data_IF_984743428658
#
_entry.id   IF_984743428658
#
_cell.length_a   1.000
_cell.length_b   1.000
_cell.length_c   1.000
_cell.angle_alpha   90.00
_cell.angle_beta   90.00
_cell.angle_gamma   90.00
#
_symmetry.space_group_name_H-M   'P 1'
#
loop_
_entity.id
_entity.type
_entity.pdbx_description
1 polymer ?
#
# COMPACT_ATOMS: atom_id res chain seq x y z
N UNK A 1 7.13 16.00 12.31
CA UNK A 1 5.81 14.96 11.49
C UNK A 1 7.00 13.93 11.37
N UNK A 2 6.21 12.55 11.88
CA UNK A 2 7.07 11.16 11.63
C UNK A 2 7.49 10.92 9.95
N UNK A 3 8.49 11.16 9.35
CA UNK A 3 8.61 10.87 8.13
C UNK A 3 7.76 10.05 7.56
N UNK A 4 7.34 8.79 7.73
CA UNK A 4 6.24 8.17 7.91
C UNK A 4 4.99 8.58 7.41
N UNK A 5 4.73 9.30 8.01
CA UNK A 5 3.19 10.35 7.57
C UNK A 5 3.48 11.27 6.50
N UNK A 6 4.94 11.76 6.54
CA UNK A 6 4.91 12.60 4.86
C UNK A 6 4.86 12.20 3.80
N UNK A 7 5.32 10.87 3.93
CA UNK A 7 5.32 9.38 2.48
C UNK A 7 4.07 9.39 2.29
N UNK A 8 3.27 8.63 3.44
CA UNK A 8 1.66 8.60 3.14
C UNK A 8 0.86 9.67 3.09
N UNK A 9 1.09 11.09 3.18
CA UNK A 9 0.70 12.27 3.22
C UNK A 9 0.99 12.49 1.27
N UNK A 10 2.10 12.01 1.13
CA UNK A 10 2.37 12.36 -1.06
C UNK A 10 1.52 11.70 -1.07
N UNK A 11 1.42 10.46 -1.26
CA UNK A 11 0.91 9.19 -1.75
C UNK A 11 -1.05 9.74 -1.57
N UNK A 12 -1.38 10.15 -0.48
CA UNK A 12 -2.76 10.30 -0.18
C UNK A 12 -3.17 11.53 -1.40
N UNK A 13 -2.21 12.40 -1.41
CA UNK A 13 -2.19 13.59 -2.26
C UNK A 13 -2.02 13.15 -3.81
N UNK A 14 -1.29 12.73 -4.04
CA UNK A 14 -1.16 12.11 -5.28
C UNK A 14 -2.35 11.74 -5.94
N UNK A 15 -2.99 10.91 -5.09
CA UNK A 15 -4.31 10.09 -5.33
C UNK A 15 -5.71 10.64 -5.09
N UNK A 16 -5.91 12.39 -4.75
CA UNK A 16 -7.03 13.27 -3.94
C UNK A 16 -7.51 12.20 -3.00
N UNK A 17 -7.05 10.74 -2.49
CA UNK A 17 -7.77 10.30 -1.49
C UNK A 17 -7.62 10.59 0.10
N UNK A 18 -7.11 11.96 0.74
CA UNK A 18 -7.41 12.47 1.71
C UNK A 18 -8.73 12.83 2.38
N UNK A 19 -9.91 12.85 1.93
CA UNK A 19 -10.91 13.01 2.25
C UNK A 19 -11.58 11.88 2.85
N UNK A 20 -12.06 11.11 4.06
CA UNK A 20 -11.45 10.08 4.20
C UNK A 20 -10.60 9.50 4.60
N UNK A 21 -9.55 9.94 4.36
CA UNK A 21 -8.13 8.82 5.11
C UNK A 21 -7.89 8.80 6.17
N UNK A 22 -7.63 7.56 6.72
CA UNK A 22 -7.75 7.32 7.99
C UNK A 22 -6.66 6.21 8.26
N UNK A 23 -5.41 6.25 9.10
CA UNK A 23 -4.39 5.39 9.46
C UNK A 23 -5.59 3.78 9.90
N UNK A 24 -5.08 3.29 9.27
CA UNK A 24 -5.40 1.70 9.74
C UNK A 24 -4.75 1.44 10.86
N UNK A 25 -3.55 1.25 10.68
CA UNK A 25 -2.05 1.09 11.91
C UNK A 25 -1.90 1.92 11.73
N UNK A 26 -1.13 2.17 12.75
CA UNK A 26 -0.14 3.15 13.72
C UNK A 26 0.67 2.90 14.64
N UNK A 27 1.71 2.18 14.30
CA UNK A 27 2.44 2.42 15.67
C UNK A 27 3.99 2.53 15.23
N UNK A 28 5.37 2.28 15.91
CA UNK A 28 6.15 3.04 16.13
C UNK A 28 7.02 2.78 15.32
N UNK A 29 7.05 1.59 14.24
CA UNK A 29 7.19 0.95 12.81
C UNK A 29 6.59 1.24 11.74
N UNK A 30 5.57 1.01 11.54
CA UNK A 30 4.43 0.69 10.66
C UNK A 30 3.49 2.00 10.53
N UNK A 31 2.89 2.37 9.61
CA UNK A 31 1.71 3.44 9.10
C UNK A 31 0.99 2.72 7.89
N UNK A 32 0.07 1.89 8.33
CA UNK A 32 -1.03 1.98 6.89
C UNK A 32 -2.25 3.20 7.12
N UNK A 33 -2.20 3.31 5.82
CA UNK A 33 -3.38 4.71 5.72
C UNK A 33 -4.05 4.09 4.38
N UNK A 34 -5.41 4.06 4.81
CA UNK A 34 -6.56 3.84 3.56
C UNK A 34 -7.18 4.91 3.06
N UNK A 35 -7.45 5.30 2.07
CA UNK A 35 -7.60 6.62 1.34
C UNK A 35 -9.01 5.74 0.07
N UNK A 36 -9.72 6.67 -0.27
CA UNK A 36 -10.57 6.93 -1.12
C UNK A 36 -10.56 7.96 -1.90
N UNK A 37 -10.14 7.42 -3.53
CA UNK A 37 -9.62 8.59 -4.35
C UNK A 37 -10.80 9.49 -4.71
N UNK A 38 -10.85 10.34 -5.51
CA UNK A 38 -11.76 11.32 -6.16
C UNK A 38 -11.27 10.92 -7.68
N UNK A 39 -10.41 11.05 -8.22
CA UNK A 39 -9.96 10.66 -9.32
C UNK A 39 -10.25 9.26 -10.06
N UNK A 40 -10.50 9.64 -10.83
CA UNK A 40 -11.17 8.32 -11.92
C UNK A 40 -9.70 8.01 -12.84
N UNK A 41 -9.01 7.17 -12.46
CA UNK A 41 -7.83 6.58 -13.18
C UNK A 41 -8.62 5.30 -14.18
N UNK A 42 -8.39 4.93 -15.34
CA UNK A 42 -8.08 3.92 -16.27
C UNK A 42 -7.35 2.93 -15.65
N UNK A 43 -8.16 1.74 -15.72
CA UNK A 43 -7.27 0.39 -15.29
C UNK A 43 -5.46 0.23 -15.62
N UNK A 44 -6.09 0.17 -17.43
CA UNK A 44 -4.94 0.39 -17.80
C UNK A 44 -3.85 1.44 -17.28
N UNK A 45 -3.97 2.74 -16.85
CA UNK A 45 -3.12 3.42 -16.46
C UNK A 45 -2.20 3.30 -15.17
N UNK A 46 -3.03 1.99 -14.08
CA UNK A 46 -2.34 1.76 -12.37
C UNK A 46 -1.45 1.81 -12.58
N UNK A 47 -0.88 1.13 -13.23
CA UNK A 47 0.76 0.45 -13.12
C UNK A 47 1.64 1.77 -13.60
N UNK A 48 1.46 2.71 -14.31
CA UNK A 48 2.09 3.93 -14.59
C UNK A 48 1.75 4.81 -13.21
N UNK A 49 0.42 4.89 -13.08
CA UNK A 49 0.77 5.83 -11.76
C UNK A 49 1.34 5.96 -10.61
N UNK A 50 1.48 4.37 -10.49
CA UNK A 50 2.19 3.45 -9.07
C UNK A 50 3.42 3.77 -9.41
N UNK A 51 3.85 3.77 -10.37
CA UNK A 51 5.56 4.68 -10.98
C UNK A 51 5.84 5.94 -10.95
N UNK A 52 4.49 6.42 -11.43
CA UNK A 52 4.95 8.03 -11.15
C UNK A 52 4.72 8.48 -9.58
N UNK A 53 4.10 7.56 -8.93
CA UNK A 53 4.12 8.36 -7.16
C UNK A 53 5.63 7.59 -6.85
N UNK A 54 6.16 6.98 -7.18
CA UNK A 54 6.94 6.26 -6.61
C UNK A 54 8.41 7.03 -6.95
N UNK A 55 8.56 7.42 -8.30
CA UNK A 55 9.50 8.48 -8.85
C UNK A 55 9.32 9.61 -7.65
N UNK A 56 7.97 10.31 -7.58
CA UNK A 56 8.14 11.44 -6.59
C UNK A 56 8.35 11.13 -5.68
N UNK A 57 8.37 9.97 -4.73
CA UNK A 57 8.95 9.86 -3.28
C UNK A 57 10.09 9.61 -3.15
N UNK A 58 10.93 9.39 -4.44
CA UNK A 58 12.40 9.16 -4.62
C UNK A 58 12.95 7.72 -4.18
N UNK A 59 11.55 6.66 -4.60
CA UNK A 59 12.49 5.88 -4.30
C UNK A 59 12.55 4.83 -5.05
N UNK A 60 13.30 3.88 -4.99
CA UNK A 60 13.47 2.77 -6.24
C UNK A 60 12.91 1.10 -5.94
N UNK A 61 11.77 1.02 -6.92
CA UNK A 61 11.10 0.65 -6.95
C UNK A 61 11.59 -0.98 -7.28
N UNK A 62 10.60 -2.25 -6.64
CA UNK A 62 11.43 -3.21 -6.63
C UNK A 62 10.46 -4.45 -7.89
N UNK A 63 11.13 -5.28 -8.40
CA UNK A 63 10.93 -6.20 -9.57
C UNK A 63 9.92 -7.00 -8.60
N UNK A 64 9.07 -7.39 -9.31
CA UNK A 64 7.41 -8.08 -8.78
C UNK A 64 8.07 -9.60 -8.58
N UNK A 65 8.82 -10.21 -9.12
CA UNK A 65 10.03 -11.33 -9.04
C UNK A 65 10.97 -11.28 -7.63
N UNK A 66 11.17 -10.23 -6.90
CA UNK A 66 12.41 -10.14 -6.35
C UNK A 66 11.91 -10.87 -4.57
N UNK A 67 12.72 -11.91 -4.20
CA UNK A 67 12.75 -11.87 -3.44
C UNK A 67 12.23 -11.12 -1.78
N UNK A 68 13.17 -9.83 -2.18
CA UNK A 68 12.96 -8.59 -1.26
C UNK A 68 11.49 -8.06 -1.21
N UNK A 69 10.47 -8.20 -2.07
CA UNK A 69 9.16 -7.75 -1.91
C UNK A 69 8.70 -8.82 -0.82
N UNK A 70 8.85 -10.09 -0.78
CA UNK A 70 8.57 -11.42 -0.47
C UNK A 70 9.00 -10.79 1.14
N UNK A 71 10.00 -10.18 1.13
CA UNK A 71 10.76 -9.97 2.61
C UNK A 71 9.72 -8.91 3.48
N UNK A 72 9.53 -7.38 2.18
CA UNK A 72 8.94 -6.42 2.88
C UNK A 72 7.63 -6.71 3.01
N UNK A 73 6.68 -7.59 2.46
CA UNK A 73 5.10 -7.73 2.81
C UNK A 73 5.66 -9.23 4.41
N UNK A 74 6.23 -9.71 4.28
CA UNK A 74 6.50 -10.80 5.54
C UNK A 74 6.62 -9.97 6.66
N UNK A 75 7.60 -9.03 6.48
CA UNK A 75 7.59 -7.85 7.75
C UNK A 75 6.76 -6.92 8.03
N UNK A 76 6.02 -6.77 7.00
CA UNK A 76 4.47 -5.73 7.05
C UNK A 76 3.45 -6.66 7.91
N UNK A 77 3.72 -7.57 7.48
CA UNK A 77 2.35 -9.00 7.97
C UNK A 77 2.46 -9.15 9.40
N UNK A 78 4.14 -9.33 9.89
CA UNK A 78 4.19 -9.69 11.32
C UNK A 78 4.08 -8.52 12.17
N UNK A 79 4.65 -7.27 11.81
CA UNK A 79 4.25 -6.26 11.96
C UNK A 79 3.03 -5.82 12.61
N UNK A 80 1.88 -6.01 11.61
CA UNK A 80 0.70 -5.89 11.66
C UNK A 80 0.53 -7.06 12.68
N UNK A 81 0.39 -8.20 12.74
CA UNK A 81 0.02 -8.80 13.28
C UNK A 81 0.35 -8.95 14.99
N UNK A 82 1.80 -7.88 15.39
CA UNK A 82 2.10 -7.86 16.78
C UNK A 82 0.94 -6.11 17.48
N UNK A 83 0.28 -5.64 16.44
CA UNK A 83 -0.55 -4.61 16.49
C UNK A 83 -2.04 -4.79 16.80
N UNK A 84 -2.52 -6.13 16.26
CA UNK A 84 -3.98 -6.07 16.15
C UNK A 84 -4.01 -7.60 16.91
N UNK A 85 -3.43 -7.19 18.30
CA UNK A 85 -3.65 -8.35 19.44
C UNK A 85 -4.37 -9.36 19.12
N UNK A 86 -4.10 -10.64 18.77
CA UNK A 86 -4.88 -11.91 18.56
C UNK A 86 -6.04 -12.03 17.89
N UNK A 87 -6.79 -11.18 17.54
CA UNK A 87 -7.80 -11.28 17.14
C UNK A 87 -7.67 -12.05 15.06
N UNK A 88 -8.20 -12.77 15.10
CA UNK A 88 -8.07 -14.11 13.50
C UNK A 88 -6.54 -14.03 13.27
N UNK A 89 -6.64 -15.17 12.66
CA UNK A 89 -5.07 -15.74 12.18
C UNK A 89 -4.90 -15.12 10.51
N UNK A 90 -4.07 -14.34 10.48
CA UNK A 90 -3.48 -13.87 9.18
C UNK A 90 -2.17 -14.30 8.89
N UNK A 91 -2.19 -15.02 8.20
CA UNK A 91 -0.95 -16.26 7.84
C UNK A 91 -0.09 -15.12 7.24
N UNK A 92 1.52 -15.78 7.01
CA UNK A 92 2.50 -15.05 6.84
C UNK A 92 2.72 -14.17 5.31
N UNK A 93 0.97 -14.85 4.62
CA UNK A 93 0.67 -14.01 3.38
C UNK A 93 -0.67 -13.07 2.98
N UNK A 94 -0.51 -12.09 4.41
CA UNK A 94 -2.08 -11.51 4.79
C UNK A 94 -2.23 -10.33 3.45
N UNK A 95 -0.99 -9.43 3.41
CA UNK A 95 -1.31 -8.99 1.55
C UNK A 95 -1.29 -9.55 0.40
N UNK A 96 -0.93 -10.76 0.13
CA UNK A 96 -1.26 -11.87 -1.20
C UNK A 96 -2.70 -12.44 -1.28
N UNK A 97 -3.21 -12.53 -0.04
CA UNK A 97 -4.68 -13.01 0.27
C UNK A 97 -5.56 -12.36 0.25
N UNK A 98 -5.08 -10.68 0.83
CA UNK A 98 -5.96 -9.79 0.69
C UNK A 98 -6.21 -9.27 -1.29
N UNK A 99 -5.05 -9.27 -1.70
CA UNK A 99 -5.06 -9.40 -3.49
C UNK A 99 -6.39 -10.03 -3.89
N UNK A 100 -6.20 -11.75 -3.27
CA UNK A 100 -6.63 -12.79 -4.46
C UNK A 100 -7.93 -12.37 -3.71
N UNK A 101 -8.18 -12.48 -2.40
CA UNK A 101 -9.71 -12.46 -1.93
C UNK A 101 -10.46 -10.68 -2.81
N UNK A 102 -9.87 -9.49 -3.13
CA UNK A 102 -10.04 -8.42 -3.51
C UNK A 102 -10.48 -8.85 -5.24
N UNK A 103 -9.63 -9.34 -5.85
CA UNK A 103 -9.70 -9.98 -7.12
C UNK A 103 -10.97 -11.13 -7.25
N UNK A 104 -11.23 -11.75 -6.30
CA UNK A 104 -11.78 -12.63 -6.35
C UNK A 104 -13.72 -12.30 -6.36
N UNK A 105 -13.61 -10.71 -5.91
CA UNK A 105 -14.85 -9.74 -5.78
C UNK A 105 -15.20 -9.19 -7.00
N UNK A 106 -14.24 -9.45 -8.16
CA UNK A 106 -14.37 -8.56 -9.08
C UNK A 106 -13.75 -7.26 -9.15
N UNK A 107 -13.00 -7.16 -8.23
CA UNK A 107 -11.92 -5.98 -8.48
C UNK A 107 -10.65 -6.57 -9.40
N UNK A 108 -10.16 -4.70 -9.62
CA UNK A 108 -8.42 -5.42 -9.85
C UNK A 108 -7.76 -4.64 -9.16
N UNK A 109 -6.70 -4.77 -8.63
CA UNK A 109 -5.72 -4.66 -7.51
C UNK A 109 -4.34 -4.93 -8.27
N UNK A 110 -3.79 -3.64 -8.22
CA UNK A 110 -2.69 -2.91 -8.51
C UNK A 110 -1.55 -2.73 -7.83
N UNK A 111 -0.68 -2.90 -7.27
CA UNK A 111 0.56 -2.45 -6.76
C UNK A 111 1.76 -2.19 -6.90
N UNK A 112 2.68 -1.79 -5.82
CA UNK A 112 4.30 -1.75 -6.43
C UNK A 112 4.82 -1.14 -5.05
N UNK A 113 5.87 -1.72 -5.19
CA UNK A 113 6.97 -2.00 -3.51
C UNK A 113 8.10 -0.74 -4.37
N UNK A 114 8.62 -0.06 -3.25
CA UNK A 114 9.44 0.96 -3.56
C UNK A 114 10.24 1.11 -2.19
N UNK A 115 11.52 1.13 -1.93
CA UNK A 115 12.99 1.18 -1.55
C UNK A 115 12.98 2.51 -1.39
N UNK A 116 13.17 3.15 -0.11
CA UNK A 116 13.59 4.62 0.41
C UNK A 116 14.48 4.39 1.25
N UNK A 117 15.20 5.63 1.73
CA UNK A 117 16.19 5.59 2.71
C UNK A 117 15.74 5.54 3.91
N UNK A 118 15.97 4.49 4.36
CA UNK A 118 15.36 3.76 6.13
C UNK A 118 13.99 3.38 5.90
N UNK A 119 12.99 3.19 4.93
CA UNK A 119 11.69 2.93 4.73
C UNK A 119 11.26 2.16 3.65
N UNK A 120 10.83 0.88 3.63
CA UNK A 120 9.78 0.52 2.25
C UNK A 120 8.88 0.63 2.67
N UNK A 121 8.09 1.28 1.29
CA UNK A 121 6.86 1.45 0.85
C UNK A 121 6.17 0.91 0.01
N UNK A 122 4.85 0.68 0.23
CA UNK A 122 3.98 -0.70 -0.42
C UNK A 122 2.83 -0.11 -0.88
N UNK A 123 2.30 0.53 -2.06
CA UNK A 123 1.44 1.52 -2.28
C UNK A 123 0.62 0.51 -3.34
N UNK A 124 -0.59 -0.02 -2.80
CA UNK A 124 -1.67 -0.87 -3.71
C UNK A 124 -2.92 0.23 -3.96
N UNK A 125 -3.45 0.00 -5.01
CA UNK A 125 -4.98 0.45 -5.67
C UNK A 125 -5.62 -0.26 -6.32
N UNK A 126 -6.69 -0.27 -5.81
CA UNK A 126 -8.35 -1.11 -6.49
C UNK A 126 -9.17 -0.39 -6.83
N UNK A 127 -9.95 -0.51 -8.00
CA UNK A 127 -11.21 -0.80 -8.28
C UNK A 127 -11.91 -2.02 -8.86
N UNK A 128 -13.57 -1.41 -9.32
CA UNK A 128 -14.25 -2.54 -9.75
C UNK A 128 -13.89 -2.57 -11.19
N UNK A 129 -13.77 -3.93 -11.78
CA UNK A 129 -13.37 -4.30 -13.01
C UNK A 129 -14.20 -3.78 -14.07
N UNK A 130 -15.35 -3.57 -13.73
CA UNK A 130 -15.99 -2.37 -14.62
C UNK A 130 -15.75 -0.61 -14.61
N UNK A 131 -14.74 -0.50 -13.95
CA UNK A 131 -14.35 0.91 -13.61
C UNK A 131 -15.48 2.10 -13.00
N UNK A 132 -16.07 1.16 -12.06
CA UNK A 132 -17.46 1.72 -11.19
C UNK A 132 -16.43 2.57 -10.23
N UNK A 133 -16.59 3.69 -9.79
CA UNK A 133 -15.79 4.29 -8.42
C UNK A 133 -16.41 3.71 -7.02
N UNK A 134 -16.09 4.11 -6.23
CA UNK A 134 -14.54 4.55 -5.82
C UNK A 134 -13.65 3.64 -6.04
N UNK A 135 -12.00 4.23 -6.77
CA UNK A 135 -11.15 3.99 -6.41
C UNK A 135 -10.50 4.02 -5.37
N UNK A 136 -9.48 2.97 -4.41
CA UNK A 136 -9.34 3.10 -3.19
C UNK A 136 -7.82 2.59 -3.71
N UNK A 137 -7.22 3.42 -2.39
CA UNK A 137 -5.71 3.53 -2.08
C UNK A 137 -5.24 3.26 -0.78
N UNK A 138 -4.11 2.53 -0.71
CA UNK A 138 -3.68 1.90 0.36
C UNK A 138 -2.04 2.11 0.47
N UNK A 139 -1.24 3.15 1.34
CA UNK A 139 0.02 3.20 1.61
C UNK A 139 0.53 2.33 2.54
N UNK A 140 1.24 1.41 2.88
CA UNK A 140 2.08 0.82 4.14
C UNK A 140 3.22 1.30 3.93
N UNK A 141 4.11 2.62 5.35
CA UNK A 141 5.10 2.90 5.32
C UNK A 141 5.81 1.93 6.43
N UNK A 142 6.70 1.01 6.21
CA UNK A 142 7.53 0.49 7.11
C UNK A 142 8.69 0.80 7.14
N UNK A 143 9.62 1.11 8.58
CA UNK A 143 10.55 1.49 8.75
C UNK A 143 11.66 0.27 8.82
N UNK A 144 12.99 0.27 8.17
CA UNK A 144 13.73 -0.39 8.42
C UNK A 144 14.38 -0.97 9.85
N UNK A 145 14.57 -2.24 10.41
CA UNK A 145 15.42 -2.68 11.32
C UNK A 145 16.51 -2.49 11.25
N UNK A 146 17.41 -1.17 12.03
CA UNK A 146 18.49 -1.31 11.81
C UNK A 146 19.51 -2.37 12.51
#
# INVERSE_FOLDING_TARGET
MKKSYEIAGQVMGFFESFKGSRPAINNDRILIVRGRSRKIIPINEFDSKLSEIGEILGGTELNASSEKISEILQYGDKNIQKSEGNTTSIDEHGFTRMKDELESMGLVVAYKVFELLGFDVVIAIWEDRNELPPLYVEVTVSEHED
#
